data_IF_293642163723
#
_entry.id   IF_293642163723
#
_cell.length_a   1.000
_cell.length_b   1.000
_cell.length_c   1.000
_cell.angle_alpha   90.00
_cell.angle_beta   90.00
_cell.angle_gamma   90.00
#
_symmetry.space_group_name_H-M   'P 1'
#
loop_
_entity.id
_entity.type
_entity.pdbx_description
1 polymer ?
#
# COMPACT_ATOMS: atom_id res chain seq x y z
N UNK A 1 22.73 16.22 -74.37
CA UNK A 1 22.50 17.19 -73.28
C UNK A 1 21.54 17.00 -72.84
N UNK A 2 20.10 16.56 -73.33
CA UNK A 2 18.71 16.26 -72.89
C UNK A 2 18.70 14.92 -72.13
N UNK A 3 19.40 13.79 -73.62
CA UNK A 3 19.45 12.12 -72.60
C UNK A 3 20.20 12.34 -71.17
N UNK A 4 21.49 12.77 -70.84
CA UNK A 4 21.78 13.27 -70.04
C UNK A 4 20.98 13.95 -68.83
N UNK A 5 21.09 14.97 -69.00
CA UNK A 5 19.59 15.30 -67.89
C UNK A 5 18.04 14.30 -67.46
N UNK A 6 17.90 13.22 -68.61
CA UNK A 6 16.78 12.41 -68.34
C UNK A 6 17.37 11.51 -67.34
N UNK A 7 18.46 11.12 -67.79
CA UNK A 7 19.14 9.78 -67.08
C UNK A 7 19.76 10.16 -65.37
N UNK A 8 19.97 12.12 -65.05
CA UNK A 8 19.81 12.29 -63.61
C UNK A 8 18.78 12.38 -63.10
N UNK A 9 17.52 12.72 -63.95
CA UNK A 9 16.24 12.94 -63.44
C UNK A 9 16.08 11.16 -62.85
N UNK A 10 16.51 10.26 -63.64
CA UNK A 10 16.03 9.35 -63.31
C UNK A 10 16.55 8.60 -61.92
N UNK A 11 17.77 8.61 -62.18
CA UNK A 11 18.36 8.32 -60.58
C UNK A 11 17.84 8.73 -59.79
N UNK A 12 17.89 10.20 -59.91
CA UNK A 12 17.22 11.06 -58.62
C UNK A 12 15.65 10.52 -58.27
N UNK A 13 14.76 10.69 -58.83
CA UNK A 13 13.59 9.46 -58.84
C UNK A 13 13.83 8.37 -58.31
N UNK A 14 14.47 7.22 -58.49
CA UNK A 14 15.17 6.51 -57.53
C UNK A 14 15.39 6.68 -56.07
N UNK A 15 16.65 7.45 -55.96
CA UNK A 15 16.81 8.13 -54.65
C UNK A 15 15.91 8.53 -53.93
N UNK A 16 14.89 9.33 -54.42
CA UNK A 16 13.59 9.78 -53.67
C UNK A 16 12.49 8.79 -53.58
N UNK A 17 12.47 7.76 -53.91
CA UNK A 17 11.95 6.23 -53.94
C UNK A 17 12.14 5.30 -52.64
N UNK A 18 13.96 5.31 -52.59
CA UNK A 18 14.60 5.09 -51.24
C UNK A 18 14.36 5.58 -50.17
N UNK A 19 14.34 6.61 -50.25
CA UNK A 19 14.37 8.11 -49.03
C UNK A 19 12.79 7.77 -48.47
N UNK A 20 11.60 7.49 -49.42
CA UNK A 20 10.62 7.99 -48.70
C UNK A 20 9.90 6.20 -48.33
N UNK A 21 10.69 5.21 -48.45
CA UNK A 21 10.61 3.64 -47.83
C UNK A 21 11.34 4.07 -46.65
N UNK A 22 12.75 4.97 -46.50
CA UNK A 22 13.16 4.97 -45.76
C UNK A 22 13.02 5.63 -44.66
N UNK A 23 11.95 6.54 -44.57
CA UNK A 23 11.04 7.93 -43.57
C UNK A 23 9.98 7.02 -43.04
N UNK A 24 9.61 6.03 -43.75
CA UNK A 24 8.28 5.29 -42.95
C UNK A 24 9.17 4.26 -41.87
N UNK A 25 10.16 3.28 -42.65
CA UNK A 25 10.89 2.49 -41.87
C UNK A 25 11.12 3.17 -40.15
N UNK A 26 11.97 4.23 -40.71
CA UNK A 26 12.59 4.85 -39.73
C UNK A 26 11.02 5.69 -38.49
N UNK A 27 10.32 5.97 -39.09
CA UNK A 27 9.26 6.44 -38.61
C UNK A 27 8.42 5.57 -37.69
N UNK A 28 8.37 4.21 -38.09
CA UNK A 28 7.96 3.31 -37.59
C UNK A 28 8.49 2.91 -36.79
N UNK A 29 10.04 3.07 -36.75
CA UNK A 29 11.36 2.05 -35.32
C UNK A 29 11.09 3.34 -34.35
N UNK A 30 10.98 4.84 -34.47
CA UNK A 30 10.83 5.82 -33.48
C UNK A 30 9.67 5.75 -33.21
N UNK A 31 8.62 5.48 -33.45
CA UNK A 31 7.41 4.99 -32.90
C UNK A 31 6.71 3.53 -32.15
N UNK A 32 7.92 2.81 -32.36
CA UNK A 32 7.85 1.58 -31.26
C UNK A 32 9.02 1.85 -30.04
N UNK A 33 10.21 3.02 -30.63
CA UNK A 33 11.44 2.98 -29.58
C UNK A 33 10.02 3.83 -28.44
N UNK A 34 9.27 5.13 -28.86
CA UNK A 34 8.45 5.52 -27.88
C UNK A 34 7.87 4.75 -27.15
N UNK A 35 6.80 4.08 -27.95
CA UNK A 35 5.76 3.43 -27.09
C UNK A 35 6.62 2.25 -26.01
N UNK A 36 7.49 1.91 -26.59
CA UNK A 36 8.80 0.90 -25.10
C UNK A 36 8.86 1.68 -24.15
N UNK A 37 9.28 3.27 -24.32
CA UNK A 37 9.77 4.13 -23.04
C UNK A 37 8.39 4.25 -22.37
N UNK A 38 7.43 4.34 -22.80
CA UNK A 38 6.19 4.99 -22.10
C UNK A 38 5.86 3.34 -21.51
N UNK A 39 5.57 2.56 -21.99
CA UNK A 39 5.54 1.15 -21.59
C UNK A 39 6.11 0.61 -20.14
N UNK A 40 7.75 1.25 -20.11
CA UNK A 40 8.48 1.16 -19.08
C UNK A 40 7.87 2.00 -17.69
N UNK A 41 7.95 3.08 -18.14
CA UNK A 41 7.55 3.98 -17.32
C UNK A 41 6.26 3.58 -16.77
N UNK A 42 4.91 2.99 -17.51
CA UNK A 42 3.75 2.56 -16.72
C UNK A 42 3.73 1.51 -15.65
N UNK A 43 4.69 0.61 -16.35
CA UNK A 43 5.15 -0.63 -15.64
C UNK A 43 6.04 -0.29 -14.14
N UNK A 44 6.72 0.58 -14.09
CA UNK A 44 7.30 1.08 -12.77
C UNK A 44 6.50 1.97 -12.21
N UNK A 45 5.35 2.44 -12.67
CA UNK A 45 4.46 3.50 -12.23
C UNK A 45 3.41 2.47 -11.18
N UNK A 46 2.93 0.98 -11.95
CA UNK A 46 2.08 0.20 -11.05
C UNK A 46 3.04 -0.52 -10.01
N UNK A 47 4.11 -1.03 -10.60
CA UNK A 47 4.92 -1.31 -9.35
C UNK A 47 4.95 0.05 -8.29
N UNK A 48 5.12 0.79 -7.91
CA UNK A 48 5.60 1.19 -6.81
C UNK A 48 4.14 1.72 -6.30
N UNK A 49 2.95 1.83 -6.70
CA UNK A 49 1.42 1.63 -6.54
C UNK A 49 1.30 0.74 -5.51
N UNK A 50 2.26 -0.69 -6.65
CA UNK A 50 1.74 -1.93 -5.40
C UNK A 50 2.20 -2.10 -4.17
N UNK A 51 3.82 -1.55 -4.21
CA UNK A 51 4.41 -1.35 -3.29
C UNK A 51 3.75 -0.60 -2.24
N UNK A 52 3.57 0.35 -2.21
CA UNK A 52 2.75 1.28 -1.64
C UNK A 52 1.29 0.75 -0.89
N UNK A 53 0.55 0.30 -1.70
CA UNK A 53 -0.81 -0.19 -0.98
C UNK A 53 -0.34 -1.19 -0.51
N UNK A 54 0.85 -2.26 -0.38
CA UNK A 54 0.79 -3.48 0.46
C UNK A 54 1.62 -2.86 1.51
N UNK A 55 2.33 -1.69 1.82
CA UNK A 55 2.46 -1.05 2.96
C UNK A 55 1.53 -0.88 3.98
N UNK A 56 -0.07 -0.04 2.73
CA UNK A 56 -0.29 0.58 3.75
C UNK A 56 -1.50 -0.53 3.95
N UNK A 57 -1.41 -2.01 3.67
CA UNK A 57 -1.89 -3.12 3.63
C UNK A 57 -1.60 -3.78 4.93
N UNK A 58 -0.25 -3.78 5.28
CA UNK A 58 0.27 -4.53 6.64
C UNK A 58 0.47 -3.73 7.57
N UNK A 59 0.18 -2.48 7.66
CA UNK A 59 0.30 -1.15 8.40
C UNK A 59 -0.94 -1.43 9.24
N UNK A 60 -2.24 -1.48 8.22
CA UNK A 60 -3.45 -1.88 8.72
C UNK A 60 -3.99 -2.72 9.76
N UNK A 61 -2.92 -4.23 8.83
CA UNK A 61 -3.28 -5.70 9.52
C UNK A 61 -2.65 -5.66 10.81
N UNK A 62 -1.86 -4.90 10.94
CA UNK A 62 -0.80 -5.45 12.16
C UNK A 62 -1.59 -4.13 13.51
N UNK A 63 -2.12 -3.01 12.64
CA UNK A 63 -2.73 -2.42 14.17
C UNK A 63 -4.24 -3.60 14.11
N UNK A 64 -5.04 -3.73 13.49
CA UNK A 64 -6.19 -4.32 13.43
C UNK A 64 -5.86 -5.48 14.03
N UNK A 65 -4.76 -6.11 13.98
CA UNK A 65 -4.57 -7.29 14.92
C UNK A 65 -4.61 -6.97 16.40
N UNK A 66 -3.29 -5.97 16.52
CA UNK A 66 -2.90 -5.61 18.13
C UNK A 66 -4.33 -4.99 19.07
N UNK A 67 -5.58 -4.48 17.92
CA UNK A 67 -6.18 -3.65 18.80
C UNK A 67 -7.58 -4.98 19.19
N UNK A 68 -7.82 -6.19 18.20
CA UNK A 68 -8.67 -6.98 18.39
C UNK A 68 -7.77 -7.61 19.46
N UNK A 69 -7.08 -8.27 19.75
CA UNK A 69 -5.91 -8.33 20.67
C UNK A 69 -6.07 -8.00 21.87
N UNK A 70 -6.14 -6.74 21.92
CA UNK A 70 -6.44 -5.76 23.14
C UNK A 70 -7.94 -6.01 23.70
N UNK A 71 -8.97 -5.42 22.80
CA UNK A 71 -10.37 -6.06 22.79
C UNK A 71 -10.73 -7.38 23.40
N UNK A 72 -10.18 -8.65 22.88
CA UNK A 72 -10.54 -9.64 23.42
C UNK A 72 -9.80 -9.98 24.76
N UNK A 73 -8.77 -9.05 24.90
CA UNK A 73 -8.36 -9.31 26.76
C UNK A 73 -8.89 -8.63 27.55
N UNK A 74 -9.46 -7.47 27.11
CA UNK A 74 -10.42 -6.59 27.86
C UNK A 74 -11.78 -7.15 27.64
N UNK A 75 -12.52 -7.67 26.98
CA UNK A 75 -13.97 -8.62 27.02
C UNK A 75 -13.96 -9.51 28.27
N UNK A 76 -12.65 -10.29 28.08
CA UNK A 76 -12.44 -11.57 28.53
C UNK A 76 -12.33 -11.47 30.44
N UNK A 77 -11.72 -10.28 30.37
CA UNK A 77 -11.29 -9.45 32.17
C UNK A 77 -12.69 -8.96 32.56
N UNK A 78 -13.52 -8.26 31.53
CA UNK A 78 -14.93 -7.81 32.02
C UNK A 78 -15.50 -8.87 32.47
N UNK A 79 -15.87 -9.99 31.54
CA UNK A 79 -16.90 -11.17 31.51
C UNK A 79 -16.35 -11.78 33.15
N UNK A 80 -15.12 -12.04 33.21
CA UNK A 80 -14.65 -12.44 34.43
C UNK A 80 -15.03 -11.75 36.21
N UNK A 81 -14.72 -10.43 35.64
CA UNK A 81 -15.23 -9.86 36.84
C UNK A 81 -16.17 -9.82 36.75
N UNK A 82 -17.75 -9.88 36.20
CA UNK A 82 -18.82 -10.06 36.08
C UNK A 82 -19.23 -11.40 37.01
N UNK A 83 -18.55 -12.26 36.23
CA UNK A 83 -18.78 -13.92 37.02
C UNK A 83 -18.01 -13.45 38.38
N UNK A 84 -17.62 -13.16 38.64
CA UNK A 84 -16.90 -12.65 40.09
C UNK A 84 -18.16 -12.02 41.15
N UNK A 85 -18.30 -10.78 41.07
CA UNK A 85 -19.53 -10.39 41.39
C UNK A 85 -20.91 -10.62 41.55
N UNK A 86 -20.91 -11.59 40.64
CA UNK A 86 -22.53 -12.78 40.55
C UNK A 86 -21.99 -13.82 41.95
N UNK A 87 -20.60 -14.42 41.58
CA UNK A 87 -20.30 -15.27 42.74
C UNK A 87 -20.55 -14.26 44.03
N UNK A 88 -19.91 -13.57 44.23
CA UNK A 88 -19.73 -12.68 45.54
C UNK A 88 -21.35 -12.44 45.81
N UNK A 89 -21.82 -11.87 45.00
CA UNK A 89 -23.28 -11.56 45.63
C UNK A 89 -24.17 -12.90 45.78
N UNK A 90 -24.16 -13.74 45.51
CA UNK A 90 -24.44 -15.76 45.84
C UNK A 90 -24.24 -15.83 47.06
N UNK A 91 -22.94 -15.68 47.37
CA UNK A 91 -21.88 -16.07 48.47
C UNK A 91 -23.02 -15.28 49.97
N UNK A 92 -23.15 -13.92 49.54
CA UNK A 92 -23.27 -13.05 50.16
C UNK A 92 -25.15 -13.39 50.65
N UNK A 93 -25.98 -14.05 50.03
CA UNK A 93 -27.12 -14.58 50.40
C UNK A 93 -27.51 -15.63 51.16
N UNK A 94 -26.31 -16.58 50.99
CA UNK A 94 -25.90 -17.72 51.78
C UNK A 94 -24.72 -17.56 52.81
N UNK A 95 -24.86 -16.25 53.38
CA UNK A 95 -23.86 -15.70 54.83
C UNK A 95 -24.11 -16.69 56.07
N UNK A 96 -25.50 -17.11 56.22
CA UNK A 96 -25.60 -17.99 57.39
C UNK A 96 -25.22 -19.75 57.35
N UNK A 97 -24.46 -20.41 56.12
CA UNK A 97 -23.87 -21.41 55.77
C UNK A 97 -22.91 -21.29 56.41
N UNK A 98 -22.69 -22.65 57.23
CA UNK A 98 -21.52 -23.23 57.33
C UNK A 98 -20.24 -22.89 56.37
N UNK A 99 -20.30 -23.34 55.36
CA UNK A 99 -19.40 -22.43 54.21
C UNK A 99 -18.75 -21.45 53.82
N UNK A 100 -19.53 -20.50 54.44
CA UNK A 100 -19.16 -19.23 53.87
C UNK A 100 -17.86 -18.80 53.97
N UNK A 101 -17.33 -18.91 55.42
CA UNK A 101 -15.68 -18.70 55.05
C UNK A 101 -14.83 -19.62 53.69
N UNK A 102 -14.91 -20.23 53.45
CA UNK A 102 -14.68 -20.83 52.37
C UNK A 102 -14.85 -20.41 51.21
N UNK A 103 -16.06 -19.74 50.93
CA UNK A 103 -16.04 -19.00 50.04
C UNK A 103 -15.88 -18.00 49.72
N UNK A 104 -16.04 -17.01 50.52
CA UNK A 104 -15.75 -15.58 51.14
C UNK A 104 -14.19 -15.72 50.84
N UNK A 105 -13.31 -16.72 50.91
CA UNK A 105 -11.75 -17.06 50.81
C UNK A 105 -11.31 -17.36 49.30
N UNK A 106 -12.38 -18.05 48.65
CA UNK A 106 -12.53 -17.83 47.31
C UNK A 106 -12.94 -16.85 46.58
N UNK A 107 -13.47 -16.16 46.89
CA UNK A 107 -13.95 -14.62 46.30
C UNK A 107 -12.97 -13.80 46.44
N UNK A 108 -12.39 -13.78 47.79
CA UNK A 108 -11.08 -12.91 48.04
C UNK A 108 -9.72 -13.35 47.40
N UNK A 109 -9.54 -14.12 47.22
CA UNK A 109 -8.28 -14.60 46.09
C UNK A 109 -8.78 -14.65 44.57
N UNK A 110 -9.95 -14.59 44.17
CA UNK A 110 -10.51 -14.70 42.49
C UNK A 110 -9.96 -13.24 42.73
N UNK A 111 -10.94 -11.88 43.14
CA UNK A 111 -10.63 -10.82 43.15
C UNK A 111 -9.04 -10.18 42.97
N UNK A 112 -8.22 -10.53 44.07
CA UNK A 112 -6.66 -10.40 44.14
C UNK A 112 -5.74 -10.42 43.30
N UNK A 113 -6.72 -12.27 42.06
CA UNK A 113 -6.06 -12.61 41.16
C UNK A 113 -6.47 -12.26 39.22
N UNK A 114 -7.70 -11.45 39.96
CA UNK A 114 -9.00 -10.85 38.57
C UNK A 114 -7.48 -10.34 37.70
N UNK A 115 -8.02 -10.63 36.35
CA UNK A 115 -7.63 -9.90 35.19
C UNK A 115 -7.88 -8.31 34.92
N UNK A 116 -8.64 -8.44 35.29
CA UNK A 116 -8.74 -6.86 35.51
C UNK A 116 -8.71 -5.62 36.06
N UNK A 117 -7.66 -5.90 36.72
CA UNK A 117 -6.72 -5.13 37.81
C UNK A 117 -5.42 -4.91 37.45
N UNK A 118 -5.01 -5.88 36.64
CA UNK A 118 -3.66 -5.91 35.81
C UNK A 118 -3.12 -5.58 34.25
N UNK A 119 -5.10 -5.04 33.49
CA UNK A 119 -5.00 -4.66 32.61
C UNK A 119 -5.05 -2.90 32.19
N UNK A 120 -4.00 -2.36 31.29
CA UNK A 120 -3.99 -1.20 30.78
C UNK A 120 -5.41 -0.94 29.55
N UNK A 121 -6.05 -0.05 30.33
CA UNK A 121 -7.12 0.78 29.08
C UNK A 121 -6.24 1.93 28.02
N UNK A 122 -4.98 1.95 28.29
CA UNK A 122 -4.72 2.84 27.40
C UNK A 122 -4.37 2.20 25.65
N UNK A 123 -5.12 2.25 24.54
CA UNK A 123 -4.95 1.16 23.27
C UNK A 123 -3.30 1.52 23.52
N UNK A 124 -3.06 0.33 22.68
CA UNK A 124 -1.62 -0.30 22.36
C UNK A 124 -1.12 0.58 20.79
N UNK A 125 -1.77 0.54 20.11
CA UNK A 125 -1.94 1.50 18.84
C UNK A 125 -2.68 2.59 18.81
N UNK A 126 -2.68 3.82 17.66
CA UNK A 126 -2.89 4.32 17.57
C UNK A 126 -3.68 4.00 16.25
N UNK A 127 -5.06 4.46 15.74
CA UNK A 127 -5.94 4.83 14.23
C UNK A 127 -4.73 5.82 13.49
N UNK A 128 -3.99 6.45 14.26
CA UNK A 128 -3.22 7.68 12.99
C UNK A 128 -2.81 6.74 11.93
N UNK A 129 -3.01 6.95 10.54
CA UNK A 129 -2.27 7.07 9.42
C UNK A 129 -1.36 7.69 8.58
N UNK A 130 -1.53 9.20 8.98
CA UNK A 130 -1.05 10.05 8.65
C UNK A 130 0.51 9.94 7.77
N UNK A 131 1.48 8.84 8.36
CA UNK A 131 2.47 8.82 8.11
C UNK A 131 2.73 8.11 6.70
N UNK A 132 1.95 7.48 5.82
CA UNK A 132 1.43 6.78 4.43
C UNK A 132 0.50 7.83 3.53
N UNK A 133 0.71 9.61 4.02
CA UNK A 133 -0.34 9.88 2.95
C UNK A 133 0.89 10.63 2.01
N UNK A 134 0.45 10.61 0.78
CA UNK A 134 1.43 11.08 -0.37
C UNK A 134 1.13 11.87 -1.32
N UNK A 135 2.31 12.93 -1.98
CA UNK A 135 2.04 14.16 -2.55
C UNK A 135 2.84 13.54 -3.69
N UNK A 136 2.29 13.37 -4.86
CA UNK A 136 3.29 13.04 -6.23
C UNK A 136 3.50 14.68 -7.02
N UNK A 137 3.24 15.95 -6.26
CA UNK A 137 2.98 17.02 -7.17
C UNK A 137 4.63 17.11 -7.89
N UNK A 138 5.43 16.85 -7.38
CA UNK A 138 7.19 16.81 -8.01
C UNK A 138 6.90 15.65 -9.10
N UNK A 139 6.61 14.47 -9.08
CA UNK A 139 6.86 13.01 -10.18
C UNK A 139 5.64 13.93 -11.06
N UNK A 140 4.42 14.35 -10.75
CA UNK A 140 3.78 14.88 -11.72
C UNK A 140 5.08 15.86 -12.71
N UNK A 141 5.45 17.13 -12.16
CA UNK A 141 6.22 17.95 -13.15
C UNK A 141 7.01 17.27 -13.82
N UNK A 142 7.53 16.40 -13.58
CA UNK A 142 8.75 15.75 -13.79
C UNK A 142 8.26 14.79 -15.23
N UNK A 143 7.20 13.89 -14.97
CA UNK A 143 6.42 13.56 -16.03
C UNK A 143 5.56 14.51 -17.15
N UNK A 144 5.62 15.98 -16.99
CA UNK A 144 4.85 17.18 -17.78
C UNK A 144 6.13 17.50 -18.34
N UNK A 145 7.41 17.27 -17.64
CA UNK A 145 8.53 17.51 -18.74
C UNK A 145 8.91 16.89 -19.65
N UNK A 146 8.44 15.62 -19.81
CA UNK A 146 9.14 14.31 -20.88
C UNK A 146 8.55 15.16 -22.58
N UNK A 147 10.04 14.79 -23.17
CA UNK A 147 10.16 15.42 -24.35
C UNK A 147 11.32 14.67 -25.00
N UNK A 148 10.93 14.78 -26.74
CA UNK A 148 12.06 14.18 -27.22
C UNK A 148 13.59 14.60 -26.79
N UNK A 149 14.23 13.56 -27.15
CA UNK A 149 15.72 14.15 -27.27
C UNK A 149 16.26 15.13 -28.57
N UNK A 150 16.94 16.26 -27.79
CA UNK A 150 17.72 17.15 -28.97
C UNK A 150 18.35 15.87 -29.87
N UNK A 151 17.88 15.74 -31.40
CA UNK A 151 18.67 14.71 -32.09
C UNK A 151 19.98 15.18 -32.43
N UNK A 152 21.16 14.39 -32.23
CA UNK A 152 22.13 14.22 -32.70
C UNK A 152 21.93 14.58 -34.50
N UNK A 153 22.62 15.82 -34.57
CA UNK A 153 22.31 16.44 -36.19
C UNK A 153 23.46 15.49 -36.35
N UNK A 154 22.80 14.51 -36.94
CA UNK A 154 23.68 14.11 -38.29
C UNK A 154 24.46 14.92 -39.51
N UNK A 155 25.70 14.64 -39.37
CA UNK A 155 26.00 15.66 -40.08
C UNK A 155 25.76 15.41 -41.59
N UNK A 156 25.53 16.18 -42.27
CA UNK A 156 25.05 16.18 -43.81
C UNK A 156 26.15 15.72 -44.76
#
# INVERSE_FOLDING_TARGET
MEEQRNEEIQSFIYSLKQMLLNVEANSAKVQEDLEAEFQSLFSLLEELKEGMLMKIKQDRASRTYELQNQLAACTRALESSEELLETANQTLQAMDSEDFPQAAKQIKDGVTMAPAFRLSLKAKVSDNMSHLMVDFAQERQMLQALKFLPGERGTH
#
